data_IF_097669956354
#
_entry.id   IF_097669956354
#
_cell.length_a   1.000
_cell.length_b   1.000
_cell.length_c   1.000
_cell.angle_alpha   90.00
_cell.angle_beta   90.00
_cell.angle_gamma   90.00
#
_symmetry.space_group_name_H-M   'P 1'
#
loop_
_entity.id
_entity.type
_entity.pdbx_description
1 polymer ?
#
# COMPACT_ATOMS: atom_id res chain seq x y z
N UNK A 1 1.25 9.79 1.18
CA UNK A 1 0.44 8.62 1.44
C UNK A 1 0.18 7.49 0.83
N UNK A 2 0.30 7.76 -0.95
CA UNK A 2 0.16 6.87 -2.16
C UNK A 2 0.95 5.36 -0.92
N UNK A 3 2.00 5.74 -1.41
CA UNK A 3 3.27 4.45 -0.89
C UNK A 3 2.55 3.82 0.56
N UNK A 4 2.22 4.59 1.18
CA UNK A 4 1.82 3.98 2.20
C UNK A 4 0.78 2.89 2.32
N UNK A 5 -0.05 3.51 1.77
CA UNK A 5 -1.70 2.50 1.19
C UNK A 5 -1.58 1.54 0.41
N UNK A 6 -0.12 1.52 -0.74
CA UNK A 6 -0.12 0.42 -1.27
C UNK A 6 0.69 -0.61 -0.12
N UNK A 7 1.50 -0.24 0.40
CA UNK A 7 2.12 -1.28 1.68
C UNK A 7 1.30 -1.84 2.72
N UNK A 8 0.27 -1.04 3.01
CA UNK A 8 -0.81 -1.36 3.92
C UNK A 8 -1.84 -2.40 3.03
N UNK A 9 -2.02 -2.38 1.90
CA UNK A 9 -2.60 -3.69 0.82
C UNK A 9 -2.04 -4.64 0.90
N UNK A 10 -0.31 -4.53 0.33
CA UNK A 10 0.08 -6.29 0.82
C UNK A 10 0.19 -6.54 1.84
N UNK A 11 0.45 -5.43 3.08
CA UNK A 11 0.11 -6.38 4.31
C UNK A 11 -1.36 -7.03 4.74
N UNK A 12 -2.51 -6.64 4.22
CA UNK A 12 -3.54 -6.54 4.30
C UNK A 12 -3.34 -8.35 4.27
N UNK A 13 -3.31 -9.32 2.90
CA UNK A 13 -3.12 -10.74 3.25
C UNK A 13 -2.86 -11.52 4.52
N UNK A 14 -1.24 -11.17 5.20
CA UNK A 14 -1.08 -11.03 5.87
C UNK A 14 -1.94 -11.08 7.37
N UNK A 15 -2.70 -9.94 7.55
CA UNK A 15 -3.64 -9.62 8.68
C UNK A 15 -4.66 -10.28 8.52
N UNK A 16 -5.29 -10.87 6.84
CA UNK A 16 -6.68 -11.68 6.97
C UNK A 16 -6.29 -12.95 7.09
N UNK A 17 -4.88 -13.59 7.28
CA UNK A 17 -4.98 -14.88 7.29
C UNK A 17 -4.47 -14.93 9.24
N UNK A 18 -3.80 -13.97 9.49
CA UNK A 18 -3.47 -14.10 11.16
C UNK A 18 -5.14 -13.85 11.93
N UNK A 19 -6.47 -13.05 11.09
CA UNK A 19 -7.59 -12.70 12.16
C UNK A 19 -8.55 -14.18 12.00
N UNK A 20 -8.46 -14.44 10.55
CA UNK A 20 -9.39 -15.35 10.38
C UNK A 20 -8.65 -16.91 10.87
N UNK A 21 -7.31 -17.03 10.79
CA UNK A 21 -6.81 -18.45 11.10
C UNK A 21 -5.96 -18.54 11.96
N UNK A 22 -5.78 -17.51 12.69
CA UNK A 22 -4.90 -17.96 13.91
C UNK A 22 -3.52 -18.12 13.66
N UNK A 23 -2.99 -17.95 12.31
CA UNK A 23 -2.03 -18.83 11.55
C UNK A 23 -1.64 -18.00 10.64
N UNK A 24 0.03 -17.97 10.14
CA UNK A 24 1.14 -17.70 9.12
C UNK A 24 1.21 -18.39 8.39
N UNK A 25 0.96 -18.55 7.23
CA UNK A 25 1.64 -18.98 5.87
C UNK A 25 2.35 -18.57 5.18
N UNK A 26 2.97 -19.13 4.04
CA UNK A 26 4.34 -18.51 3.30
C UNK A 26 3.14 -17.74 2.07
N UNK A 27 2.18 -17.70 2.32
CA UNK A 27 1.47 -17.60 1.04
C UNK A 27 1.66 -15.80 0.78
N UNK A 28 1.71 -15.11 1.94
CA UNK A 28 2.11 -13.98 1.89
C UNK A 28 3.88 -13.17 1.46
N UNK A 29 4.61 -14.28 1.39
CA UNK A 29 5.61 -13.62 1.26
C UNK A 29 6.05 -12.92 0.01
N UNK A 30 5.73 -12.91 -0.74
CA UNK A 30 5.83 -12.15 -2.15
C UNK A 30 5.15 -10.41 -1.36
N UNK A 31 4.09 -10.85 -1.08
CA UNK A 31 3.84 -9.50 -0.77
C UNK A 31 4.52 -8.77 0.69
N UNK A 32 5.52 -9.29 1.08
CA UNK A 32 5.90 -8.85 2.65
C UNK A 32 7.09 -8.20 2.14
N UNK A 33 7.68 -8.96 0.75
CA UNK A 33 8.92 -8.40 -0.20
C UNK A 33 8.71 -7.26 -0.58
N UNK A 34 7.58 -6.70 -1.00
CA UNK A 34 7.39 -5.90 -2.26
C UNK A 34 7.23 -4.68 -0.83
N UNK A 35 6.33 -5.14 -0.16
CA UNK A 35 6.16 -4.15 0.95
C UNK A 35 7.63 -3.75 1.64
N UNK A 36 8.26 -4.51 2.01
CA UNK A 36 9.45 -3.87 2.66
C UNK A 36 10.46 -3.42 1.75
N UNK A 37 10.41 -3.70 -0.10
CA UNK A 37 11.65 -3.01 -0.90
C UNK A 37 10.82 -1.72 -1.17
N UNK A 38 9.63 -1.14 -1.08
CA UNK A 38 8.67 0.08 -0.55
C UNK A 38 9.09 0.91 0.46
N UNK A 39 8.69 0.14 1.37
CA UNK A 39 9.28 0.75 2.60
C UNK A 39 10.73 1.42 2.44
N UNK A 40 11.68 0.54 2.30
CA UNK A 40 12.81 0.39 2.40
C UNK A 40 12.98 1.86 1.14
N UNK A 41 12.86 2.05 0.16
CA UNK A 41 12.89 2.96 -1.10
C UNK A 41 12.61 4.51 -0.92
N UNK A 42 11.81 4.09 0.33
CA UNK A 42 11.29 5.77 1.09
C UNK A 42 12.16 6.35 1.85
N UNK A 43 12.62 5.11 2.92
CA UNK A 43 13.52 5.96 3.64
C UNK A 43 14.96 6.31 2.55
N UNK A 44 15.81 5.36 1.64
CA UNK A 44 16.74 5.49 0.84
C UNK A 44 16.64 6.07 0.00
N UNK A 45 15.85 6.44 -0.43
CA UNK A 45 15.80 7.06 -1.81
C UNK A 45 15.07 8.36 -2.11
N UNK A 46 13.92 8.10 -1.28
CA UNK A 46 12.64 9.35 -1.99
C UNK A 46 13.08 10.01 -0.54
N UNK A 47 13.67 9.72 0.17
CA UNK A 47 14.10 11.10 1.36
C UNK A 47 12.34 11.72 2.28
N UNK A 48 11.64 10.21 2.29
CA UNK A 48 10.44 10.52 2.70
C UNK A 48 10.56 9.70 4.42
N UNK A 49 11.90 10.15 4.94
CA UNK A 49 11.97 9.55 6.53
C UNK A 49 11.80 11.22 7.18
N UNK A 50 11.11 11.18 8.30
CA UNK A 50 11.07 12.13 9.02
C UNK A 50 12.74 12.29 10.08
N UNK A 51 13.36 10.97 10.34
CA UNK A 51 14.66 10.73 11.04
C UNK A 51 15.86 11.58 9.82
N UNK A 52 15.92 10.85 8.67
CA UNK A 52 16.83 11.34 7.78
C UNK A 52 16.80 12.60 7.10
N UNK A 53 15.44 13.23 6.44
CA UNK A 53 15.16 14.19 5.77
C UNK A 53 15.21 13.91 4.16
N UNK A 54 15.89 14.89 3.50
CA UNK A 54 15.98 14.53 1.95
C UNK A 54 17.32 14.23 1.68
N UNK A 55 18.10 13.57 2.66
CA UNK A 55 19.58 12.32 2.80
C UNK A 55 19.15 11.74 1.66
N UNK A 56 19.96 11.22 0.73
CA UNK A 56 19.89 10.38 -0.16
C UNK A 56 21.03 9.22 0.36
N UNK A 57 20.09 7.89 0.77
CA UNK A 57 21.31 6.97 1.28
C UNK A 57 21.65 5.80 0.77
N UNK A 58 20.92 5.63 -0.62
CA UNK A 58 21.26 4.88 -1.18
C UNK A 58 21.46 4.73 -3.04
N UNK A 59 22.43 4.63 -3.00
CA UNK A 59 22.65 5.14 -4.99
C UNK A 59 23.07 3.62 -5.75
N UNK A 60 22.41 3.47 -7.13
CA UNK A 60 22.40 2.23 -8.25
C UNK A 60 23.83 2.48 -8.23
N UNK A 61 24.34 1.63 -8.28
CA UNK A 61 26.13 1.31 -8.51
C UNK A 61 26.09 0.83 -9.90
N UNK A 62 26.41 1.44 -11.12
CA UNK A 62 26.41 1.36 -12.21
C UNK A 62 25.17 0.60 -12.99
N UNK A 63 24.20 1.41 -14.05
CA UNK A 63 23.15 0.94 -14.55
C UNK A 63 23.38 0.14 -15.62
N UNK A 64 24.44 -0.23 -16.05
CA UNK A 64 24.75 -1.13 -17.54
C UNK A 64 25.36 -2.20 -16.67
N UNK A 65 25.99 -3.02 -15.33
CA UNK A 65 25.72 -4.15 -15.26
C UNK A 65 24.87 -4.67 -14.44
N UNK A 66 24.59 -4.60 -13.19
CA UNK A 66 23.31 -5.41 -12.39
C UNK A 66 22.59 -4.71 -11.50
N UNK A 67 22.92 -2.95 -11.73
CA UNK A 67 21.81 -2.60 -11.13
C UNK A 67 21.01 -2.34 -9.32
N UNK A 68 22.43 -2.98 -9.02
CA UNK A 68 22.65 -3.06 -7.36
C UNK A 68 22.25 -2.07 -6.83
N UNK A 69 21.44 -1.58 -5.82
CA UNK A 69 21.35 -0.47 -4.85
C UNK A 69 22.85 -0.79 -3.61
N UNK A 70 23.89 0.67 -3.69
CA UNK A 70 24.53 0.08 -2.56
C UNK A 70 24.03 1.04 -1.29
N UNK A 71 24.42 1.23 -0.17
CA UNK A 71 24.07 2.18 1.09
C UNK A 71 25.91 3.04 0.65
N UNK A 72 24.82 4.06 1.11
CA UNK A 72 26.32 5.04 1.44
C UNK A 72 26.62 5.98 2.68
N UNK A 73 25.87 4.78 3.80
CA UNK A 73 26.19 5.36 4.72
C UNK A 73 26.81 4.45 5.90
N UNK A 74 26.97 4.71 7.20
CA UNK A 74 27.85 3.85 8.04
C UNK A 74 27.02 2.57 8.92
N UNK A 75 27.54 1.63 9.25
CA UNK A 75 26.68 0.86 10.27
C UNK A 75 25.68 1.07 10.69
N UNK A 76 25.92 2.51 12.02
CA UNK A 76 25.29 3.00 12.75
C UNK A 76 23.57 3.65 12.19
N UNK A 77 23.86 3.86 10.95
CA UNK A 77 22.79 4.68 9.85
C UNK A 77 22.27 3.77 9.47
N UNK A 78 22.81 2.46 9.10
CA UNK A 78 22.30 1.23 8.60
C UNK A 78 21.07 0.49 9.22
N UNK A 79 21.49 0.61 10.81
CA UNK A 79 21.21 -0.10 11.42
C UNK A 79 19.62 0.77 12.10
N UNK A 80 19.85 1.96 11.87
CA UNK A 80 19.02 3.06 12.05
C UNK A 80 17.22 2.63 10.96
N UNK A 81 18.23 2.66 9.79
CA UNK A 81 17.35 2.66 8.86
C UNK A 81 16.65 1.08 8.45
N UNK A 82 16.95 0.21 8.96
CA UNK A 82 15.99 -1.11 9.04
C UNK A 82 14.88 -0.55 10.23
N UNK A 83 15.45 0.12 10.94
CA UNK A 83 14.92 0.36 12.06
C UNK A 83 13.39 1.22 11.80
N UNK A 84 13.45 2.09 10.85
CA UNK A 84 12.69 2.71 10.51
C UNK A 84 11.64 2.37 9.58
N UNK A 85 12.18 1.05 8.05
CA UNK A 85 11.93 0.35 7.57
C UNK A 85 10.76 -0.63 8.68
N UNK A 86 11.13 -0.88 9.52
CA UNK A 86 10.45 -1.86 10.40
C UNK A 86 9.07 -1.16 11.07
N UNK A 87 9.67 -0.04 11.39
CA UNK A 87 8.30 0.88 12.33
C UNK A 87 7.30 1.37 11.18
N UNK A 88 7.94 1.77 9.86
CA UNK A 88 6.60 1.80 8.78
C UNK A 88 5.64 0.46 8.18
N UNK A 89 6.78 -0.61 8.43
CA UNK A 89 5.95 -2.14 8.07
C UNK A 89 4.61 -2.59 9.07
N UNK A 90 5.28 -1.88 9.89
CA UNK A 90 4.48 -2.54 11.27
C UNK A 90 3.40 -1.36 11.44
N UNK A 91 3.06 -0.10 11.55
CA UNK A 91 2.61 0.63 11.58
C UNK A 91 1.27 0.33 9.96
N UNK A 92 1.80 0.08 8.68
CA UNK A 92 0.88 -0.45 7.51
C UNK A 92 0.13 -1.36 8.12
N UNK A 93 1.03 -2.31 8.75
CA UNK A 93 0.32 -3.64 9.20
C UNK A 93 -0.97 -3.53 10.33
N UNK A 94 -0.90 -2.81 11.46
CA UNK A 94 -1.89 -2.01 12.16
C UNK A 94 -3.17 -2.03 11.80
N UNK A 95 -2.47 -1.05 10.65
CA UNK A 95 -3.99 -0.11 9.51
C UNK A 95 -4.45 -1.07 8.90
N UNK A 96 -3.83 -2.38 8.34
CA UNK A 96 -4.52 -3.60 7.62
C UNK A 96 -5.36 -4.17 8.54
N UNK A 97 -4.78 -4.83 9.71
CA UNK A 97 -5.82 -5.16 10.80
C UNK A 97 -6.98 -4.49 10.99
N UNK A 98 -6.89 -3.43 11.56
CA UNK A 98 -7.87 -2.18 11.63
C UNK A 98 -9.11 -2.58 10.71
N UNK A 99 -8.81 -2.06 9.39
CA UNK A 99 -9.22 -2.26 7.93
C UNK A 99 -9.94 -3.29 7.76
N UNK A 100 -9.42 -4.22 8.22
CA UNK A 100 -10.39 -5.97 8.19
C UNK A 100 -10.90 -5.87 9.24
N UNK A 101 -10.57 -5.96 10.55
CA UNK A 101 -11.77 -6.17 11.75
C UNK A 101 -13.03 -5.06 11.37
N UNK A 102 -12.93 -3.97 10.94
CA UNK A 102 -13.98 -2.88 10.80
C UNK A 102 -14.80 -3.21 9.41
N UNK A 103 -14.04 -3.69 8.88
CA UNK A 103 -14.70 -4.54 7.56
C UNK A 103 -15.20 -5.75 7.42
N UNK A 104 -15.19 -6.51 8.47
CA UNK A 104 -14.92 -8.25 8.33
C UNK A 104 -16.13 -8.68 8.05
N UNK A 105 -17.29 -8.25 7.91
CA UNK A 105 -18.65 -8.89 7.53
C UNK A 105 -18.32 -8.60 5.61
N UNK A 106 -17.95 -7.62 5.27
CA UNK A 106 -17.55 -7.02 3.62
C UNK A 106 -16.87 -8.00 3.61
N UNK A 107 -15.63 -8.38 4.05
CA UNK A 107 -14.95 -9.84 3.62
C UNK A 107 -15.66 -11.24 3.16
N UNK A 108 -16.20 -11.55 4.76
CA UNK A 108 -16.86 -12.52 4.37
C UNK A 108 -18.03 -12.53 3.82
N UNK A 109 -18.60 -11.74 3.01
CA UNK A 109 -19.37 -11.68 1.49
C UNK A 109 -18.93 -11.85 0.32
N UNK A 110 -17.38 -11.16 0.48
CA UNK A 110 -16.78 -11.40 -0.64
C UNK A 110 -16.22 -12.41 -1.05
N UNK A 111 -15.60 -13.09 0.46
CA UNK A 111 -15.05 -14.40 0.16
C UNK A 111 -16.29 -15.56 -0.28
N UNK A 112 -17.77 -15.24 0.57
CA UNK A 112 -18.87 -16.22 -0.32
C UNK A 112 -18.76 -15.94 -1.83
N UNK A 113 -18.85 -15.33 -2.49
CA UNK A 113 -18.86 -14.73 -4.04
C UNK A 113 -18.08 -15.14 -4.40
N UNK A 114 -16.84 -15.37 -3.94
CA UNK A 114 -15.36 -15.94 -4.89
C UNK A 114 -16.16 -17.21 -4.88
N UNK A 115 -15.98 -17.93 -3.97
CA UNK A 115 -16.12 -19.23 -3.82
C UNK A 115 -17.28 -19.69 -4.43
N UNK A 116 -18.20 -19.12 -5.13
CA UNK A 116 -19.51 -19.37 -5.33
C UNK A 116 -19.21 -19.04 -6.95
N UNK A 117 -18.60 -17.73 -7.13
CA UNK A 117 -18.38 -17.45 -8.35
C UNK A 117 -17.27 -17.53 -9.44
N UNK A 118 -16.08 -17.85 -8.71
CA UNK A 118 -14.22 -17.91 -9.02
C UNK A 118 -13.72 -16.52 -9.41
N UNK A 119 -14.80 -15.63 -9.52
CA UNK A 119 -14.42 -14.40 -9.91
C UNK A 119 -15.20 -12.67 -9.20
N UNK A 120 -15.04 -11.34 -9.20
CA UNK A 120 -15.50 -10.63 -9.35
C UNK A 120 -14.90 -9.51 -10.16
N UNK A 121 -16.66 -8.80 -10.54
CA UNK A 121 -16.16 -7.46 -11.28
C UNK A 121 -16.06 -6.14 -9.99
N UNK A 122 -15.41 -5.14 -10.44
CA UNK A 122 -15.00 -3.86 -9.40
C UNK A 122 -16.67 -3.49 -9.68
N UNK A 123 -18.07 -3.44 -10.37
CA UNK A 123 -18.95 -3.15 -9.68
C UNK A 123 -19.57 -4.26 -8.82
N UNK A 124 -19.72 -5.27 -9.01
CA UNK A 124 -19.84 -6.40 -8.23
C UNK A 124 -19.77 -6.04 -6.49
N UNK A 125 -18.00 -6.12 -6.42
CA UNK A 125 -17.55 -5.54 -5.87
C UNK A 125 -18.27 -4.38 -4.87
N UNK A 126 -18.40 -3.22 -5.44
CA UNK A 126 -19.10 -2.50 -5.04
C UNK A 126 -20.17 -2.39 -4.33
N UNK A 127 -21.18 -2.95 -4.93
CA UNK A 127 -22.05 -3.25 -4.96
C UNK A 127 -22.53 -3.63 -3.55
N UNK A 128 -21.54 -4.92 -3.26
CA UNK A 128 -21.51 -5.68 -2.11
C UNK A 128 -20.91 -4.92 -0.47
N UNK A 129 -20.37 -3.92 -0.90
CA UNK A 129 -19.56 -3.01 0.07
C UNK A 129 -20.64 -2.03 0.33
N UNK A 130 -21.40 -1.84 -0.32
CA UNK A 130 -22.64 -0.69 -0.41
C UNK A 130 -23.85 -1.06 -0.10
N UNK A 131 -23.80 -2.20 -0.20
CA UNK A 131 -25.29 -2.51 0.75
C UNK A 131 -25.24 -3.07 2.10
N UNK A 132 -23.94 -3.58 2.05
CA UNK A 132 -23.50 -3.97 3.83
C UNK A 132 -22.89 -2.80 4.45
N UNK A 133 -22.72 -2.12 4.27
CA UNK A 133 -21.88 -0.81 4.64
C UNK A 133 -22.72 0.03 4.70
N UNK A 134 -24.16 0.31 3.46
CA UNK A 134 -24.66 1.76 3.85
C UNK A 134 -23.93 2.91 3.04
N UNK A 135 -22.86 2.91 2.72
CA UNK A 135 -21.53 3.91 2.66
C UNK A 135 -21.33 3.72 1.00
N UNK A 136 -21.44 4.95 0.32
CA UNK A 136 -20.92 4.81 -1.41
C UNK A 136 -18.77 4.66 -1.47
N UNK A 137 -18.78 3.75 -2.26
CA UNK A 137 -17.13 3.89 -2.12
C UNK A 137 -16.60 4.87 -2.66
N UNK A 138 -15.79 6.19 -1.96
CA UNK A 138 -15.10 6.75 -2.86
C UNK A 138 -14.37 6.05 -3.48
N UNK A 139 -14.33 6.59 -4.84
CA UNK A 139 -13.19 5.93 -5.76
C UNK A 139 -12.23 7.11 -5.90
N UNK A 140 -10.79 7.33 -5.25
CA UNK A 140 -9.65 8.24 -5.51
C UNK A 140 -9.26 8.57 -7.46
N UNK A 141 -9.92 8.23 -8.05
CA UNK A 141 -9.71 8.86 -9.53
C UNK A 141 -10.74 9.75 -9.74
N UNK A 142 -12.23 9.85 -9.37
CA UNK A 142 -13.13 10.63 -9.65
C UNK A 142 -12.76 11.93 -9.25
N UNK A 143 -11.88 12.11 -7.83
CA UNK A 143 -11.75 13.67 -7.46
C UNK A 143 -10.91 14.12 -8.79
N UNK A 144 -9.75 13.43 -8.88
CA UNK A 144 -8.96 13.61 -9.80
C UNK A 144 -9.57 14.68 -11.35
N UNK A 145 -10.47 14.01 -12.12
CA UNK A 145 -11.41 14.21 -13.20
C UNK A 145 -11.88 15.40 -12.97
N UNK A 146 -12.51 15.51 -11.88
CA UNK A 146 -13.49 16.66 -11.62
C UNK A 146 -12.69 18.11 -11.22
N UNK A 147 -11.21 17.94 -10.69
CA UNK A 147 -10.59 18.84 -10.54
C UNK A 147 -9.71 19.27 -11.96
N UNK A 148 -9.70 19.05 -12.71
CA UNK A 148 -8.75 18.68 -13.48
C UNK A 148 -9.59 19.41 -15.09
N UNK A 149 -11.05 19.29 -14.74
CA UNK A 149 -11.85 19.52 -15.63
C UNK A 149 -12.44 21.01 -15.33
N UNK A 150 -11.86 21.47 -14.12
CA UNK A 150 -12.38 22.51 -13.65
C UNK A 150 -11.06 24.10 -13.89
N UNK A 151 -10.19 23.64 -13.77
CA UNK A 151 -9.00 23.98 -14.30
C UNK A 151 -8.98 24.50 -15.99
N UNK A 152 -9.50 23.92 -17.02
CA UNK A 152 -9.31 24.52 -18.33
C UNK A 152 -10.42 25.82 -18.41
N UNK A 153 -9.18 26.56 -18.70
CA UNK A 153 -10.02 28.01 -19.21
C UNK A 153 -10.91 27.87 -20.30
N UNK A 154 -12.00 28.16 -20.00
CA UNK A 154 -12.63 28.87 -21.11
C UNK A 154 -12.44 29.53 -22.53
N UNK A 155 -11.78 29.41 -23.28
CA UNK A 155 -11.89 29.83 -24.61
C UNK A 155 -12.64 30.72 -24.64
N UNK A 156 -13.19 32.17 -24.19
CA UNK A 156 -13.73 33.18 -25.29
C UNK A 156 -13.49 33.11 -26.47
N UNK A 157 -13.93 32.90 -27.71
CA UNK A 157 -14.17 32.98 -29.38
C UNK A 157 -14.31 34.47 -29.08
N UNK A 158 -13.80 35.54 -29.45
CA UNK A 158 -14.25 36.63 -30.17
C UNK A 158 -13.62 36.91 -31.81
#
# INVERSE_FOLDING_TARGET
DELLAKITTYMAGRAAEVLVFQSATSGAANDIEQATAIARAMVTQYGMSSKFGMMGLETIQSRYLDGRPVLNCGEVTESQIDEEVMTILNDCYKKAVECIETNQTVMDKLAEHLIEKETITGKEFVAIYEEITGEKLKRSGEEKQKEEVKELPQNEEE
#
